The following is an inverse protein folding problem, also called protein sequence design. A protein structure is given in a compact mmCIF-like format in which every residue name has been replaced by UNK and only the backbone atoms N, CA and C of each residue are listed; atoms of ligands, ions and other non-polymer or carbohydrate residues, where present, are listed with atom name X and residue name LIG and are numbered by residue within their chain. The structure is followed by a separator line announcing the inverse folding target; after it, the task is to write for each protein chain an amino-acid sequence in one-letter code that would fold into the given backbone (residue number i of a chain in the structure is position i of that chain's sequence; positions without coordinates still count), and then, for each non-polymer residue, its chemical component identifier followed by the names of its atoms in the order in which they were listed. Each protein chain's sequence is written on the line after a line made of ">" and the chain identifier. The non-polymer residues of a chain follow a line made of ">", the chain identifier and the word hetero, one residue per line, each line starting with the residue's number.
data_IF_982098414380
#
_entry.id   IF_982098414380
#
_cell.length_a   1.000
_cell.length_b   1.000
_cell.length_c   1.000
_cell.angle_alpha   90.00
_cell.angle_beta   90.00
_cell.angle_gamma   90.00
#
_symmetry.space_group_name_H-M   'P 1'
#
loop_
_entity.id
_entity.type
_entity.pdbx_description
1 polymer ?
#
# COMPACT_ATOMS: atom_id res chain seq x y z
N UNK A 1 -9.53 17.28 -30.43
CA UNK A 1 -8.99 17.92 -29.41
C UNK A 1 -7.52 17.24 -29.74
N UNK A 2 -6.71 17.95 -29.01
CA UNK A 2 -5.36 17.53 -28.92
C UNK A 2 -4.90 17.09 -27.31
N UNK A 3 -4.96 15.29 -27.45
CA UNK A 3 -4.97 14.09 -26.54
C UNK A 3 -2.79 14.62 -26.07
N UNK A 4 -3.12 14.93 -24.37
CA UNK A 4 -1.76 14.49 -24.10
C UNK A 4 -0.76 13.00 -24.56
N UNK A 5 -0.07 12.64 -25.11
CA UNK A 5 0.80 11.39 -25.57
C UNK A 5 1.49 11.27 -24.34
N UNK A 6 1.40 10.14 -23.60
CA UNK A 6 2.38 9.55 -22.76
C UNK A 6 3.44 8.40 -23.24
N UNK A 7 4.93 8.46 -23.20
CA UNK A 7 5.84 6.84 -23.38
C UNK A 7 5.75 5.91 -22.54
N UNK A 8 4.94 4.94 -23.26
CA UNK A 8 4.82 3.69 -22.26
C UNK A 8 5.47 2.62 -22.55
N UNK A 9 6.70 2.10 -22.38
CA UNK A 9 7.47 1.49 -22.58
C UNK A 9 8.29 1.42 -24.32
N UNK A 10 8.17 3.00 -24.61
CA UNK A 10 9.02 3.59 -25.54
C UNK A 10 7.73 3.77 -26.65
N UNK A 11 6.43 3.66 -26.87
CA UNK A 11 5.48 3.74 -26.81
C UNK A 11 4.80 4.98 -27.09
N UNK A 12 4.18 5.63 -27.71
CA UNK A 12 3.57 6.67 -27.66
C UNK A 12 2.01 7.05 -27.75
N UNK A 13 1.62 7.03 -26.58
CA UNK A 13 0.04 6.37 -26.65
C UNK A 13 -0.56 7.55 -26.04
N UNK A 14 -1.91 7.78 -27.10
CA UNK A 14 -2.95 8.92 -26.79
C UNK A 14 -3.62 8.14 -25.13
N UNK A 15 -4.21 9.49 -24.39
CA UNK A 15 -4.47 9.33 -23.27
C UNK A 15 -5.28 10.80 -23.18
N UNK A 16 -6.76 10.14 -22.82
CA UNK A 16 -7.67 11.41 -23.03
C UNK A 16 -8.11 12.07 -21.13
N UNK A 17 -8.93 13.17 -20.89
CA UNK A 17 -8.81 13.90 -19.94
C UNK A 17 -9.28 13.49 -18.60
N UNK A 18 -9.87 12.08 -19.22
CA UNK A 18 -10.35 10.73 -18.13
C UNK A 18 -9.13 10.51 -17.83
N UNK A 19 -8.04 10.05 -17.97
CA UNK A 19 -7.00 9.23 -17.79
C UNK A 19 -7.73 7.57 -18.25
N UNK A 20 -7.95 7.71 -19.19
CA UNK A 20 -8.27 6.52 -20.96
C UNK A 20 -7.14 6.69 -21.45
N UNK A 21 -6.56 5.26 -21.81
CA UNK A 21 -5.39 4.96 -22.66
C UNK A 21 -6.16 4.74 -23.97
N UNK A 22 -5.18 5.34 -25.24
CA UNK A 22 -5.95 4.65 -26.96
C UNK A 22 -5.94 3.75 -26.72
N UNK A 23 -6.76 2.51 -26.57
CA UNK A 23 -6.20 0.83 -27.07
C UNK A 23 -5.59 0.45 -28.90
N UNK A 24 -6.04 1.49 -29.65
CA UNK A 24 -5.36 1.20 -31.33
C UNK A 24 -4.39 1.93 -31.00
N UNK A 25 -3.68 2.44 -30.70
CA UNK A 25 -2.44 3.67 -30.38
C UNK A 25 -1.31 2.40 -29.90
N UNK A 26 -2.12 1.74 -28.70
CA UNK A 26 -1.44 0.36 -28.35
C UNK A 26 -1.29 -1.26 -28.93
N UNK A 27 -2.06 -0.92 -29.72
CA UNK A 27 -2.40 -1.89 -31.05
C UNK A 27 -1.14 -1.93 -32.39
N UNK A 28 -1.39 -0.80 -32.48
CA UNK A 28 -0.41 -0.71 -33.67
C UNK A 28 0.69 -0.24 -32.81
N UNK A 29 1.14 0.04 -32.21
CA UNK A 29 2.93 -0.70 -31.51
C UNK A 29 3.13 -1.77 -31.26
N UNK A 30 2.05 -2.50 -30.50
CA UNK A 30 2.11 -3.96 -30.86
C UNK A 30 2.35 -4.88 -31.97
N UNK A 31 1.86 -3.98 -33.03
CA UNK A 31 1.77 -4.73 -34.51
C UNK A 31 3.42 -4.42 -35.18
N UNK A 32 3.39 -3.23 -34.90
CA UNK A 32 4.89 -2.70 -34.96
C UNK A 32 6.07 -3.17 -34.77
N UNK A 33 6.12 -3.70 -33.18
CA UNK A 33 7.51 -4.61 -32.89
C UNK A 33 7.01 -5.88 -32.86
N UNK A 34 5.98 -6.59 -33.82
CA UNK A 34 5.62 -7.96 -34.39
C UNK A 34 5.47 -8.92 -32.93
N UNK A 35 4.49 -7.62 -32.12
CA UNK A 35 3.81 -8.68 -30.63
C UNK A 35 2.40 -9.16 -31.12
N UNK A 36 1.58 -8.22 -31.90
CA UNK A 36 0.41 -8.43 -32.47
C UNK A 36 -0.07 -8.68 -33.62
N UNK A 37 -1.32 -9.02 -34.11
CA UNK A 37 -1.67 -9.31 -35.11
C UNK A 37 -3.01 -8.68 -35.67
N UNK A 38 -3.54 -8.63 -36.90
CA UNK A 38 -4.80 -7.84 -36.42
C UNK A 38 -5.83 -8.55 -36.13
N UNK A 39 -5.87 -9.91 -35.72
CA UNK A 39 -7.04 -10.62 -35.57
C UNK A 39 -7.04 -9.97 -33.82
N UNK A 40 -6.08 -9.54 -33.39
CA UNK A 40 -6.01 -9.11 -31.78
C UNK A 40 -6.32 -7.29 -32.20
N UNK A 41 -7.20 -6.73 -32.69
CA UNK A 41 -7.83 -5.45 -32.48
C UNK A 41 -8.25 -5.17 -31.30
N UNK A 42 -8.14 -3.73 -30.96
CA UNK A 42 -9.49 -3.90 -29.71
C UNK A 42 -10.67 -3.29 -29.58
N UNK A 43 -11.47 -4.43 -31.40
CA UNK A 43 -12.32 -4.18 -31.60
C UNK A 43 -12.80 -5.93 -31.27
N UNK A 44 -12.15 -6.27 -31.47
CA UNK A 44 -12.04 -8.14 -31.29
C UNK A 44 -12.10 -7.95 -30.05
N UNK A 45 -11.02 -7.90 -29.52
CA UNK A 45 -10.75 -7.84 -27.83
C UNK A 45 -12.43 -7.61 -27.28
N UNK A 46 -13.54 -6.44 -27.32
CA UNK A 46 -14.69 -6.11 -26.91
C UNK A 46 -15.79 -6.95 -27.10
N UNK A 47 -15.40 -7.98 -28.18
CA UNK A 47 -16.47 -8.46 -28.17
C UNK A 47 -16.44 -10.04 -27.90
N UNK A 48 -15.21 -10.26 -26.78
CA UNK A 48 -15.33 -11.25 -25.70
C UNK A 48 -16.02 -11.28 -24.12
N UNK A 49 -16.64 -12.30 -24.16
CA UNK A 49 -17.39 -12.34 -23.27
C UNK A 49 -17.09 -11.81 -21.63
N UNK A 50 -15.66 -12.49 -21.39
CA UNK A 50 -15.11 -12.29 -20.37
C UNK A 50 -14.71 -10.65 -19.91
N UNK A 51 -14.11 -10.17 -21.30
CA UNK A 51 -13.72 -8.68 -21.19
C UNK A 51 -15.23 -7.90 -21.06
N UNK A 52 -16.65 -8.04 -21.76
CA UNK A 52 -17.56 -7.43 -21.12
C UNK A 52 -17.67 -7.79 -20.01
N UNK A 53 -17.86 -9.00 -19.24
CA UNK A 53 -17.93 -9.47 -17.40
C UNK A 53 -16.65 -8.20 -16.80
N UNK A 54 -15.56 -8.33 -17.15
CA UNK A 54 -14.23 -7.60 -16.84
C UNK A 54 -14.72 -6.20 -17.01
N UNK A 55 -15.16 -5.39 -18.01
CA UNK A 55 -15.37 -3.83 -17.63
C UNK A 55 -16.99 -4.05 -16.85
N UNK A 56 -17.98 -4.64 -16.61
CA UNK A 56 -18.66 -4.44 -15.96
C UNK A 56 -18.68 -4.31 -14.42
N UNK A 57 -17.18 -5.31 -14.42
CA UNK A 57 -16.57 -4.91 -12.91
C UNK A 57 -16.08 -3.89 -12.21
N UNK A 58 -15.46 -3.47 -13.29
CA UNK A 58 -14.64 -2.13 -13.40
C UNK A 58 -16.23 -0.94 -13.10
N UNK A 59 -16.71 -0.75 -13.90
CA UNK A 59 -17.81 0.25 -13.75
C UNK A 59 -18.67 -0.03 -11.92
N UNK A 60 -18.74 -1.17 -12.24
CA UNK A 60 -19.02 -1.58 -10.71
C UNK A 60 -18.54 -0.87 -9.08
N UNK A 61 -16.91 -1.09 -9.55
CA UNK A 61 -15.92 -0.62 -8.77
C UNK A 61 -15.72 1.00 -8.84
N UNK A 62 -15.98 1.44 -9.98
CA UNK A 62 -15.89 2.89 -10.01
C UNK A 62 -16.95 3.31 -9.27
N UNK A 63 -18.53 2.88 -9.50
CA UNK A 63 -19.71 3.36 -8.67
C UNK A 63 -19.49 3.31 -7.33
N UNK A 64 -18.77 2.62 -6.54
CA UNK A 64 -18.68 2.52 -4.92
C UNK A 64 -17.59 3.60 -4.71
N UNK A 65 -16.66 4.33 -5.74
CA UNK A 65 -15.63 5.28 -4.80
C UNK A 65 -16.40 6.55 -5.01
N UNK A 66 -17.51 7.20 -5.09
CA UNK A 66 -18.41 8.11 -4.82
C UNK A 66 -17.52 9.63 -5.77
N UNK A 67 -16.33 9.15 -6.80
CA UNK A 67 -15.50 10.31 -7.66
C UNK A 67 -15.87 10.06 -8.52
N UNK A 68 -16.50 11.06 -9.25
CA UNK A 68 -17.02 11.51 -10.83
C UNK A 68 -17.00 9.92 -11.52
N UNK A 69 -18.32 10.00 -12.22
CA UNK A 69 -18.25 8.81 -13.76
C UNK A 69 -17.65 8.70 -14.18
N UNK A 70 -16.51 8.08 -14.26
CA UNK A 70 -15.03 7.82 -15.34
C UNK A 70 -15.74 6.62 -15.88
N UNK A 71 -16.32 6.68 -16.93
CA UNK A 71 -16.80 5.13 -17.55
C UNK A 71 -15.08 4.60 -17.97
N UNK A 72 -15.15 3.21 -17.58
CA UNK A 72 -14.03 2.34 -17.67
C UNK A 72 -13.43 2.29 -19.35
N UNK A 73 -14.51 2.80 -20.06
CA UNK A 73 -14.46 2.26 -21.94
C UNK A 73 -15.30 3.56 -22.27
N UNK A 74 -14.80 3.70 -23.33
CA UNK A 74 -15.26 5.10 -24.38
C UNK A 74 -14.84 4.56 -25.68
N UNK A 75 -15.89 4.15 -26.59
CA UNK A 75 -15.79 3.77 -27.87
C UNK A 75 -16.01 5.64 -29.45
N UNK A 76 -15.37 5.93 -29.96
CA UNK A 76 -15.28 6.89 -30.72
C UNK A 76 -15.35 6.46 -32.04
N UNK A 77 -16.38 6.49 -32.82
CA UNK A 77 -16.32 6.38 -34.41
C UNK A 77 -16.31 7.21 -35.46
N UNK A 78 -14.97 7.40 -36.08
CA UNK A 78 -14.83 8.13 -36.76
C UNK A 78 -14.30 9.69 -36.07
N UNK A 79 -13.25 10.63 -37.17
CA UNK A 79 -13.10 11.23 -36.40
C UNK A 79 -11.41 11.08 -36.19
N UNK A 80 -10.34 12.16 -35.89
CA UNK A 80 -8.97 11.77 -35.64
C UNK A 80 -8.78 11.03 -34.23
N UNK A 81 -9.72 11.31 -33.72
CA UNK A 81 -9.62 10.90 -32.03
C UNK A 81 -10.80 9.60 -32.24
N UNK A 82 -10.99 8.39 -32.78
CA UNK A 82 -11.46 7.16 -33.39
C UNK A 82 -10.43 5.91 -32.46
N UNK A 83 -11.37 5.59 -31.90
CA UNK A 83 -10.56 4.09 -31.57
C UNK A 83 -11.83 4.01 -29.97
N UNK A 84 -10.84 2.71 -29.52
CA UNK A 84 -11.45 2.10 -28.10
C UNK A 84 -10.48 3.07 -27.30
N UNK A 85 -11.08 3.50 -25.96
CA UNK A 85 -10.65 4.04 -24.82
C UNK A 85 -10.43 4.01 -23.82
N UNK A 86 -9.72 2.77 -23.28
CA UNK A 86 -10.44 2.12 -21.73
C UNK A 86 -9.18 2.87 -20.90
N UNK A 87 -9.29 3.13 -19.28
CA UNK A 87 -9.16 3.40 -18.23
C UNK A 87 -7.93 2.13 -17.94
N UNK A 88 -6.73 2.96 -17.20
CA UNK A 88 -5.23 1.93 -17.46
C UNK A 88 -5.43 0.50 -17.12
N UNK A 89 -5.58 0.22 -16.21
CA UNK A 89 -6.37 -1.35 -16.09
C UNK A 89 -7.25 -1.58 -16.80
N UNK A 90 -7.92 -1.28 -17.59
CA UNK A 90 -8.50 -2.02 -18.97
C UNK A 90 -7.43 -1.95 -20.13
N UNK A 91 -6.23 -0.94 -20.11
CA UNK A 91 -5.44 -0.85 -21.30
C UNK A 91 -3.99 -2.14 -21.07
N UNK A 92 -4.34 -2.14 -19.38
CA UNK A 92 -3.01 -3.43 -19.07
C UNK A 92 -3.78 -4.99 -19.41
N UNK A 93 -5.15 -4.86 -19.04
CA UNK A 93 -5.86 -6.32 -19.43
C UNK A 93 -5.60 -6.40 -21.12
N UNK A 94 -5.53 -5.27 -21.93
CA UNK A 94 -5.74 -5.79 -23.43
C UNK A 94 -4.40 -5.96 -23.75
N UNK A 95 -3.19 -5.62 -23.37
CA UNK A 95 -2.23 -5.83 -23.44
C UNK A 95 -1.69 -7.22 -22.99
N UNK A 96 -1.87 -7.53 -21.78
CA UNK A 96 -1.88 -9.09 -21.27
C UNK A 96 -2.69 -10.01 -22.33
N UNK A 97 -3.86 -9.88 -22.66
CA UNK A 97 -5.05 -9.81 -23.62
C UNK A 97 -3.80 -10.64 -25.20
N UNK A 98 -3.42 -9.53 -25.33
CA UNK A 98 -2.24 -9.57 -26.81
C UNK A 98 -1.04 -10.85 -26.36
N UNK A 99 -0.22 -10.23 -25.29
CA UNK A 99 0.98 -11.14 -24.99
C UNK A 99 0.44 -12.07 -23.59
N UNK A 100 0.77 -13.50 -23.45
CA UNK A 100 0.46 -14.34 -22.36
C UNK A 100 2.13 -13.72 -21.42
N UNK A 101 2.57 -13.87 -22.19
CA UNK A 101 3.99 -13.70 -20.98
C UNK A 101 3.89 -12.31 -20.21
N UNK A 102 3.42 -11.30 -21.00
CA UNK A 102 3.47 -9.90 -19.98
C UNK A 102 1.80 -9.82 -19.17
N UNK A 103 0.76 -11.02 -19.30
CA UNK A 103 -0.05 -11.47 -18.73
C UNK A 103 0.77 -12.20 -17.13
N UNK A 104 1.58 -12.70 -17.40
CA UNK A 104 2.58 -13.91 -16.35
C UNK A 104 3.28 -12.68 -15.65
N UNK A 105 3.81 -11.67 -15.96
CA UNK A 105 5.12 -10.94 -15.21
C UNK A 105 3.94 -9.59 -14.72
N UNK A 106 2.77 -9.26 -15.11
CA UNK A 106 1.94 -8.64 -14.51
C UNK A 106 1.20 -9.73 -12.62
N UNK A 107 1.04 -10.61 -12.87
CA UNK A 107 0.93 -11.36 -11.62
C UNK A 107 2.24 -12.10 -10.86
N UNK A 108 3.60 -11.73 -11.52
CA UNK A 108 4.38 -11.80 -10.53
C UNK A 108 4.72 -11.04 -9.77
N UNK A 109 4.28 -9.39 -10.39
CA UNK A 109 4.74 -7.84 -9.81
C UNK A 109 3.78 -8.00 -8.88
N UNK A 110 2.68 -8.72 -9.03
CA UNK A 110 1.11 -8.31 -7.87
C UNK A 110 1.86 -9.08 -6.74
N UNK A 111 2.27 -10.43 -7.07
CA UNK A 111 2.64 -11.78 -5.80
C UNK A 111 4.19 -10.76 -5.50
N UNK A 112 5.03 -10.36 -5.99
CA UNK A 112 5.59 -9.96 -5.41
C UNK A 112 5.82 -8.72 -4.60
N UNK A 113 4.96 -7.75 -4.86
CA UNK A 113 4.34 -6.72 -3.58
C UNK A 113 3.81 -7.05 -2.81
N UNK A 114 2.72 -7.70 -2.97
CA UNK A 114 1.96 -8.53 -1.74
C UNK A 114 3.16 -9.00 -0.97
N UNK A 115 3.75 -9.87 -1.45
CA UNK A 115 4.67 -10.50 -0.31
C UNK A 115 5.65 -9.57 0.34
N UNK A 116 6.50 -8.52 -0.58
CA UNK A 116 6.99 -7.28 0.30
C UNK A 116 6.30 -6.59 1.50
N UNK A 117 5.00 -6.27 1.45
CA UNK A 117 4.59 -5.68 1.89
C UNK A 117 3.81 -6.44 3.08
N UNK A 118 3.86 -7.78 3.09
CA UNK A 118 3.69 -8.97 4.30
C UNK A 118 5.09 -8.88 5.11
N UNK A 119 6.39 -8.97 4.62
CA UNK A 119 7.48 -8.60 4.79
C UNK A 119 7.62 -7.68 5.62
N UNK A 120 7.30 -6.77 5.41
CA UNK A 120 7.31 -5.29 5.86
C UNK A 120 6.23 -5.06 6.88
N UNK A 121 5.74 -5.66 7.02
CA UNK A 121 4.48 -5.25 8.23
C UNK A 121 4.89 -6.76 9.30
N UNK A 122 5.72 -7.51 8.79
CA UNK A 122 6.32 -8.79 10.18
C UNK A 122 7.21 -7.73 10.77
N UNK A 123 8.26 -6.42 9.73
CA UNK A 123 8.92 -6.07 10.26
C UNK A 123 8.80 -4.70 11.61
N UNK A 124 7.58 -4.38 10.89
CA UNK A 124 6.94 -3.16 11.77
C UNK A 124 6.35 -3.99 13.14
N UNK A 125 5.68 -4.47 13.36
CA UNK A 125 5.01 -5.49 14.49
C UNK A 125 6.28 -6.30 15.38
N UNK A 126 7.46 -6.18 14.73
CA UNK A 126 8.50 -6.65 15.74
C UNK A 126 8.80 -4.91 16.30
N UNK A 127 9.19 -4.03 15.59
CA UNK A 127 9.79 -2.61 16.26
C UNK A 127 8.77 -2.53 17.24
N UNK A 128 7.43 -2.73 16.97
CA UNK A 128 6.18 -2.25 17.91
C UNK A 128 5.94 -2.54 19.19
N UNK A 129 6.75 -4.24 19.03
CA UNK A 129 6.89 -5.08 20.23
C UNK A 129 7.76 -5.07 20.73
N UNK A 130 8.91 -4.69 20.65
CA UNK A 130 10.45 -4.15 21.13
C UNK A 130 9.60 -2.67 22.05
N UNK A 131 9.28 -1.58 21.40
CA UNK A 131 8.71 -0.38 22.11
C UNK A 131 7.96 -0.84 22.88
N UNK A 132 6.96 -1.46 22.79
CA UNK A 132 5.80 -1.45 24.01
C UNK A 132 6.72 -2.53 25.24
N UNK A 133 7.99 -3.31 24.88
CA UNK A 133 8.38 -4.19 26.02
C UNK A 133 9.53 -2.80 26.87
N UNK A 134 10.06 -2.00 26.35
CA UNK A 134 10.96 -1.41 26.33
C UNK A 134 9.96 -0.11 27.45
N UNK A 135 8.71 0.29 26.73
CA UNK A 135 7.85 1.30 27.51
C UNK A 135 7.70 0.59 28.84
N UNK A 136 7.18 -0.49 28.64
CA UNK A 136 6.80 -1.21 30.18
C UNK A 136 7.91 -1.11 31.22
N UNK A 137 9.20 -1.93 30.57
CA UNK A 137 10.47 -1.66 31.50
C UNK A 137 10.34 -0.49 32.00
N UNK A 138 10.57 0.68 31.14
CA UNK A 138 11.00 2.23 32.01
C UNK A 138 9.41 2.54 32.52
N UNK A 139 8.75 2.11 32.20
CA UNK A 139 7.29 2.31 33.34
C UNK A 139 7.42 1.29 34.39
N UNK A 140 7.70 0.35 35.20
CA UNK A 140 8.18 -0.07 36.11
C UNK A 140 9.33 0.34 37.14
N UNK A 141 10.38 0.43 36.31
CA UNK A 141 11.43 0.93 36.97
C UNK A 141 11.01 2.56 37.50
N UNK A 142 10.27 3.26 36.62
CA UNK A 142 9.73 4.89 37.00
C UNK A 142 8.60 4.72 38.03
N UNK A 143 7.68 3.70 38.55
CA UNK A 143 7.30 2.90 39.71
C UNK A 143 7.97 2.94 40.82
N UNK A 144 9.31 1.78 40.12
CA UNK A 144 9.48 1.29 41.53
C UNK A 144 10.66 2.92 42.45
N UNK A 145 11.36 3.57 41.30
CA UNK A 145 11.55 5.00 42.01
C UNK A 145 10.58 5.70 42.43
N UNK A 146 9.36 5.77 41.97
CA UNK A 146 8.54 6.97 42.53
C UNK A 146 8.17 6.45 44.29
N UNK A 147 7.98 4.84 44.62
CA UNK A 147 8.16 4.10 45.75
C UNK A 147 9.20 4.04 46.48
N UNK A 148 10.20 4.57 46.04
CA UNK A 148 11.61 4.42 47.20
C UNK A 148 11.81 6.20 47.05
N UNK A 149 11.39 6.94 46.38
CA UNK A 149 11.57 8.31 46.65
C UNK A 149 11.55 8.96 48.07
N UNK A 150 11.91 10.21 47.92
CA UNK A 150 12.17 11.34 49.26
C UNK A 150 10.76 10.89 49.97
N UNK A 151 9.28 11.13 49.41
CA UNK A 151 8.20 10.52 50.09
C UNK A 151 7.60 9.28 50.66
N UNK A 152 8.31 7.99 49.93
CA UNK A 152 8.14 6.73 49.83
C UNK A 152 8.40 6.12 51.09
N UNK A 153 8.98 4.52 50.51
CA UNK A 153 9.93 3.61 51.70
C UNK A 153 11.07 3.97 51.90
N UNK A 154 11.95 4.80 51.31
CA UNK A 154 13.17 5.41 51.91
C UNK A 154 13.09 6.44 52.95
N UNK A 155 11.79 7.29 53.06
CA UNK A 155 11.93 7.94 54.53
C UNK A 155 11.20 6.74 55.07
N UNK A 156 10.51 6.31 55.48
CA UNK A 156 10.03 5.67 56.49
C UNK A 156 10.94 4.14 57.01
N UNK A 157 11.98 3.79 56.61
CA UNK A 157 13.30 3.52 56.85
C UNK A 157 13.88 4.33 57.42
N UNK A 158 14.28 5.32 56.57
CA UNK A 158 14.96 6.35 57.86
C UNK A 158 14.95 6.78 59.14
N UNK A 159 13.18 6.90 59.24
CA UNK A 159 12.66 6.79 60.43
C UNK A 159 12.69 5.89 61.87
N UNK A 160 12.45 4.98 60.51
CA UNK A 160 12.88 3.50 61.79
C UNK A 160 13.91 3.16 62.37
N UNK A 161 14.98 3.63 61.30
CA UNK A 161 16.63 3.36 61.59
C UNK A 161 17.03 4.30 62.86
N UNK A 162 16.20 5.89 62.93
CA UNK A 162 16.51 6.34 63.73
C UNK A 162 16.07 6.61 65.09
N UNK A 163 14.57 5.42 65.42
CA UNK A 163 14.11 4.98 66.33
C UNK A 163 15.22 4.03 66.93
N UNK A 164 15.55 3.04 66.24
CA UNK A 164 16.45 2.32 66.43
C UNK A 164 17.60 2.33 66.91
N UNK A 165 18.03 3.24 66.62
CA UNK A 165 19.59 4.15 66.61
C UNK A 165 19.48 4.74 68.11
N UNK A 166 18.52 5.04 68.68
CA UNK A 166 17.94 5.93 69.78
C UNK A 166 17.43 5.13 71.05
N UNK A 167 17.26 3.82 70.26
CA UNK A 167 16.94 2.72 71.67
C UNK A 167 18.06 1.86 71.66
N UNK A 168 19.09 1.54 70.98
CA UNK A 168 20.25 1.31 71.32
C UNK A 168 21.54 1.89 72.25
N UNK A 169 21.22 3.30 71.78
CA UNK A 169 21.90 4.46 72.12
C UNK A 169 21.33 4.72 74.00
N UNK A 170 20.27 4.24 74.54
CA UNK A 170 20.17 3.87 75.78
C UNK A 170 20.18 2.56 76.21
N UNK A 171 20.55 1.96 75.87
CA UNK A 171 21.33 0.74 76.32
C UNK A 171 23.14 0.46 76.32
N UNK A 172 23.93 1.29 74.83
CA UNK A 172 24.90 1.52 74.97
C UNK A 172 25.16 3.20 74.65
N UNK A 173 25.50 4.01 75.83
CA UNK A 173 25.52 5.41 75.28
C UNK A 173 26.81 6.16 75.15
N UNK A 174 27.16 6.40 73.49
CA UNK A 174 28.02 6.99 73.09
C UNK A 174 28.78 6.33 71.96
N UNK A 175 28.31 4.98 71.82
CA UNK A 175 28.42 4.13 70.63
C UNK A 175 28.04 4.06 69.17
N UNK A 176 27.09 5.21 69.11
CA UNK A 176 26.25 5.11 67.99
C UNK A 176 26.09 6.69 67.43
#
# INVERSE_FOLDING_TARGET
>A
MKYPTVIVNGVSVRVDEDGRYNLNDLHAAAVANGEATESQRPSNFLRSAQIKRFISALKAKAQKRALKEIQPLKVIKGGADSGVWGVELLAIRYAAWIKPEFEIEVYEVFKTVVRLGVGAMSRLNRIDHIINTETKAISQCASQMAKWGVGGRKRLLHVARERAANEVQMYLPGMV
#
